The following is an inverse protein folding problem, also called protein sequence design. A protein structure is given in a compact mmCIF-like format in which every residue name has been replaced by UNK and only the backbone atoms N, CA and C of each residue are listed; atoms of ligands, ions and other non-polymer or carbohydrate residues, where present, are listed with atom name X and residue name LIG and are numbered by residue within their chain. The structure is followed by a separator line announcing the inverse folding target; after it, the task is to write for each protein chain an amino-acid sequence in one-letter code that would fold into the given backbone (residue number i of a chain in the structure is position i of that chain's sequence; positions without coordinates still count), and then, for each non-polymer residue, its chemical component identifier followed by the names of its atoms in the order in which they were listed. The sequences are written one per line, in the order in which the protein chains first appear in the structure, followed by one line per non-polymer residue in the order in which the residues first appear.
data_IF_945248888309
#
_entry.id   IF_945248888309
#
_cell.length_a   1.000
_cell.length_b   1.000
_cell.length_c   1.000
_cell.angle_alpha   90.00
_cell.angle_beta   90.00
_cell.angle_gamma   90.00
#
_symmetry.space_group_name_H-M   'P 1'
#
loop_
_entity.id
_entity.type
_entity.pdbx_description
1 polymer ?
#
# COMPACT_ATOMS: atom_id res chain seq x y z
N UNK A 1 -30.00 18.84 8.01
CA UNK A 1 -29.73 18.33 7.00
C UNK A 1 -28.09 17.96 7.07
N UNK A 2 -27.60 16.77 6.30
CA UNK A 2 -26.26 16.48 6.64
C UNK A 2 -25.62 17.15 5.12
N UNK A 3 -24.61 17.87 5.31
CA UNK A 3 -24.16 18.93 4.31
C UNK A 3 -22.99 18.31 4.20
N UNK A 4 -23.14 17.57 2.38
CA UNK A 4 -20.99 17.15 1.82
C UNK A 4 -21.17 17.89 0.85
N UNK A 5 -20.08 18.24 0.94
CA UNK A 5 -19.45 18.73 -0.24
C UNK A 5 -18.09 18.46 -0.80
N UNK A 6 -17.94 18.28 -2.14
CA UNK A 6 -16.85 17.97 -2.81
C UNK A 6 -15.79 18.86 -3.38
N UNK A 7 -14.35 19.13 -3.15
CA UNK A 7 -13.85 20.18 -3.86
C UNK A 7 -12.24 19.66 -4.38
N UNK A 8 -11.84 20.10 -5.59
CA UNK A 8 -10.72 19.58 -6.35
C UNK A 8 -9.52 20.42 -5.50
N UNK A 9 -8.86 19.46 -4.73
CA UNK A 9 -7.63 19.88 -4.21
C UNK A 9 -6.35 19.86 -4.76
N UNK A 10 -5.55 21.18 -4.95
CA UNK A 10 -4.32 21.16 -5.49
C UNK A 10 -2.86 20.07 -5.48
N UNK A 11 -2.01 20.29 -6.19
CA UNK A 11 -0.79 19.04 -5.73
C UNK A 11 -0.67 19.64 -4.11
N UNK A 12 0.04 20.72 -3.73
CA UNK A 12 -0.25 21.27 -2.12
C UNK A 12 -1.26 20.84 -1.71
N UNK A 13 -1.72 19.54 -1.00
CA UNK A 13 -2.82 19.15 -0.17
C UNK A 13 -2.80 19.73 1.11
N UNK A 14 -3.62 20.99 1.50
CA UNK A 14 -4.54 21.44 2.96
C UNK A 14 -4.34 20.61 4.15
N UNK A 15 -3.31 20.66 4.61
CA UNK A 15 -3.25 20.04 5.64
C UNK A 15 -4.63 18.96 6.38
N UNK A 16 -5.97 19.72 6.51
CA UNK A 16 -7.20 18.89 6.94
C UNK A 16 -6.96 17.89 5.90
N UNK A 17 -6.49 17.26 5.03
CA UNK A 17 -6.85 16.35 3.73
C UNK A 17 -5.52 15.43 3.50
N UNK A 18 -4.17 16.00 4.17
CA UNK A 18 -3.30 14.90 4.62
C UNK A 18 -3.45 13.42 5.00
N UNK A 19 -4.15 13.52 5.94
CA UNK A 19 -4.41 12.01 6.90
C UNK A 19 -5.02 11.12 6.28
N UNK A 20 -6.09 11.75 4.89
CA UNK A 20 -6.90 11.20 4.31
C UNK A 20 -6.03 10.61 2.53
N UNK A 21 -4.72 10.83 2.32
CA UNK A 21 -3.75 10.27 1.63
C UNK A 21 -2.63 9.59 1.97
N UNK A 22 -2.48 8.73 1.05
CA UNK A 22 -1.62 7.74 1.63
C UNK A 22 0.17 8.53 1.26
N UNK A 23 0.67 8.13 2.27
CA UNK A 23 2.22 8.73 2.28
C UNK A 23 2.81 8.84 1.06
N UNK A 24 2.97 8.00 0.92
CA UNK A 24 3.86 8.22 -0.72
C UNK A 24 3.11 8.94 -1.68
N UNK A 25 1.83 8.64 -2.01
CA UNK A 25 0.97 9.44 -2.78
C UNK A 25 1.48 10.46 -2.43
N UNK A 26 1.23 11.76 -0.84
CA UNK A 26 1.69 12.91 -0.78
C UNK A 26 3.36 13.08 -1.41
N UNK A 27 3.93 12.46 -1.30
CA UNK A 27 5.71 12.40 -1.91
C UNK A 27 5.70 12.73 -3.28
N UNK A 28 5.02 11.80 -3.96
CA UNK A 28 4.60 11.61 -5.52
C UNK A 28 4.05 12.78 -6.07
N UNK A 29 2.82 13.99 -5.45
CA UNK A 29 2.54 15.14 -5.54
C UNK A 29 2.99 15.99 -5.62
N UNK A 30 3.91 16.17 -4.31
CA UNK A 30 4.73 17.12 -4.38
C UNK A 30 6.16 17.28 -5.15
N UNK A 31 6.04 15.93 -6.00
CA UNK A 31 7.62 15.99 -7.18
C UNK A 31 6.86 16.13 -8.10
N UNK A 32 5.30 15.79 -8.72
CA UNK A 32 4.98 15.85 -9.55
C UNK A 32 5.22 17.22 -10.25
N UNK A 33 6.03 17.16 -12.19
CA UNK A 33 6.32 17.95 -13.05
C UNK A 33 4.53 18.52 -12.95
N UNK A 34 4.57 19.67 -13.85
CA UNK A 34 3.48 20.47 -13.55
C UNK A 34 2.50 20.08 -14.61
N UNK A 35 2.91 19.08 -15.61
CA UNK A 35 2.21 18.38 -16.74
C UNK A 35 1.82 17.08 -15.77
N UNK A 36 2.21 16.73 -14.87
CA UNK A 36 1.01 14.96 -14.44
C UNK A 36 0.05 15.20 -14.42
N UNK A 37 -0.50 14.21 -15.23
CA UNK A 37 -2.52 13.79 -14.82
C UNK A 37 -2.57 13.62 -13.73
N UNK A 38 -2.54 14.46 -12.49
CA UNK A 38 -2.90 14.03 -11.30
C UNK A 38 -4.65 14.85 -10.98
N UNK A 39 -5.42 13.93 -10.46
CA UNK A 39 -6.43 14.53 -10.49
C UNK A 39 -6.74 14.20 -8.74
N UNK A 40 -7.05 15.26 -7.86
CA UNK A 40 -7.10 14.80 -6.45
C UNK A 40 -8.33 15.88 -5.64
N UNK A 41 -9.32 15.15 -5.60
CA UNK A 41 -10.38 14.99 -4.97
C UNK A 41 -10.73 15.21 -3.03
N UNK A 42 -11.09 16.02 -2.82
CA UNK A 42 -11.43 16.19 -1.05
C UNK A 42 -12.82 16.26 -1.17
N UNK A 43 -13.50 15.66 -0.20
CA UNK A 43 -14.83 15.14 0.69
C UNK A 43 -14.44 15.98 2.14
N UNK A 44 -15.67 16.91 2.39
CA UNK A 44 -15.99 17.81 3.63
C UNK A 44 -17.43 17.20 3.78
N UNK A 45 -17.86 16.97 5.00
CA UNK A 45 -18.85 16.85 5.71
C UNK A 45 -18.88 17.76 7.08
N UNK A 46 -19.97 18.57 7.11
CA UNK A 46 -20.55 19.92 7.75
C UNK A 46 -19.25 20.76 8.13
N UNK A 47 -18.43 20.80 6.66
CA UNK A 47 -17.20 22.25 7.01
C UNK A 47 -15.84 21.35 7.35
N UNK A 48 -15.78 20.04 7.88
CA UNK A 48 -14.58 19.03 8.43
C UNK A 48 -14.71 18.29 6.83
N UNK A 49 -12.93 18.12 6.51
CA UNK A 49 -12.40 16.78 5.40
C UNK A 49 -12.62 16.10 6.26
N UNK A 50 -13.60 14.77 5.45
CA UNK A 50 -13.76 13.54 5.73
C UNK A 50 -13.33 12.81 4.89
N UNK A 51 -12.54 12.45 3.87
CA UNK A 51 -12.36 11.52 2.98
C UNK A 51 -11.63 12.44 1.78
N UNK A 52 -10.42 11.81 1.00
CA UNK A 52 -10.01 12.27 -0.17
C UNK A 52 -9.91 11.06 -1.13
N UNK A 53 -9.31 11.47 -2.37
CA UNK A 53 -9.35 10.62 -3.70
C UNK A 53 -8.49 10.85 -4.38
N UNK A 54 -7.16 10.35 -4.87
CA UNK A 54 -6.24 10.69 -5.68
C UNK A 54 -6.41 9.82 -6.88
N UNK A 55 -6.12 10.15 -8.23
CA UNK A 55 -6.29 9.34 -9.40
C UNK A 55 -4.84 9.99 -9.90
N UNK A 56 -4.21 9.57 -10.43
CA UNK A 56 -3.02 9.27 -11.71
C UNK A 56 -3.50 9.06 -13.11
N UNK A 57 -3.30 9.20 -14.30
CA UNK A 57 -4.13 9.79 -15.69
C UNK A 57 -2.67 9.52 -16.34
N UNK A 58 -2.72 7.83 -16.98
CA UNK A 58 -2.13 8.00 -18.36
C UNK A 58 -3.16 8.37 -19.63
N UNK A 59 -2.68 7.82 -21.27
CA UNK A 59 -3.35 8.11 -21.70
C UNK A 59 -4.70 7.54 -22.06
N UNK A 60 -4.71 6.23 -21.55
CA UNK A 60 -5.99 5.21 -22.24
C UNK A 60 -6.52 4.77 -20.67
N UNK A 61 -5.94 4.89 -19.27
CA UNK A 61 -6.10 4.38 -18.54
C UNK A 61 -5.34 5.09 -16.91
N UNK A 62 -6.45 5.24 -16.24
CA UNK A 62 -6.08 5.84 -14.42
C UNK A 62 -5.63 4.80 -13.60
N UNK A 63 -4.94 5.19 -12.41
CA UNK A 63 -5.01 4.67 -11.80
C UNK A 63 -5.39 5.16 -10.27
N UNK A 64 -6.61 5.00 -9.38
CA UNK A 64 -6.44 5.47 -8.27
C UNK A 64 -5.38 5.12 -7.29
N UNK A 65 -4.42 5.92 -6.89
CA UNK A 65 -3.19 5.85 -6.27
C UNK A 65 -3.85 5.78 -4.50
N UNK A 66 -4.79 6.81 -4.16
CA UNK A 66 -5.15 6.89 -2.80
C UNK A 66 -6.35 7.05 -2.71
N UNK A 67 -7.40 6.53 -1.73
CA UNK A 67 -8.51 6.43 -1.65
C UNK A 67 -9.28 6.07 -0.11
N UNK A 68 -9.59 7.47 0.56
CA UNK A 68 -9.77 7.05 2.01
C UNK A 68 -11.25 7.86 2.08
N UNK A 69 -12.31 7.25 3.11
CA UNK A 69 -13.43 8.00 3.63
C UNK A 69 -13.19 7.85 5.08
N UNK A 70 -13.49 9.15 6.26
CA UNK A 70 -13.25 8.52 7.66
C UNK A 70 -14.70 7.74 7.86
N UNK A 71 -14.55 6.76 8.93
CA UNK A 71 -15.06 5.54 8.99
C UNK A 71 -16.70 6.72 9.66
N UNK A 72 -16.59 7.55 10.32
CA UNK A 72 -17.39 8.75 10.38
C UNK A 72 -18.78 8.98 9.39
N UNK A 73 -18.09 9.31 8.54
CA UNK A 73 -18.47 9.94 6.83
C UNK A 73 -18.89 8.14 6.05
N UNK A 74 -18.91 7.38 6.18
CA UNK A 74 -18.99 5.70 5.63
C UNK A 74 -20.35 5.49 5.55
N UNK A 75 -21.07 5.08 4.64
CA UNK A 75 -22.68 5.14 4.24
C UNK A 75 -23.42 5.93 4.11
N UNK A 76 -22.45 7.29 4.12
CA UNK A 76 -23.57 8.98 3.52
C UNK A 76 -23.00 8.80 2.01
N UNK A 77 -22.46 8.06 1.24
CA UNK A 77 -22.57 8.18 -0.27
C UNK A 77 -21.35 8.78 -0.36
N UNK A 78 -20.59 9.80 0.32
CA UNK A 78 -19.06 10.34 0.22
C UNK A 78 -18.05 9.24 -1.21
N UNK A 79 -18.01 8.24 -0.45
CA UNK A 79 -17.23 7.10 -1.48
C UNK A 79 -17.55 7.10 -2.49
N UNK A 80 -18.86 6.74 -3.14
CA UNK A 80 -19.74 6.25 -4.61
C UNK A 80 -18.80 7.80 -5.01
N UNK A 81 -19.49 9.27 -4.68
CA UNK A 81 -19.93 10.36 -4.99
C UNK A 81 -18.00 10.65 -5.62
N UNK A 82 -17.22 10.36 -4.67
CA UNK A 82 -15.79 10.71 -5.34
C UNK A 82 -15.31 9.75 -6.37
N UNK A 83 -15.62 8.75 -6.47
CA UNK A 83 -15.54 7.51 -7.64
C UNK A 83 -16.43 8.39 -8.61
N UNK A 84 -17.02 9.00 -8.94
CA UNK A 84 -18.17 9.61 -10.01
C UNK A 84 -17.55 10.70 -10.27
N UNK A 85 -17.01 11.50 -9.48
CA UNK A 85 -15.85 12.64 -10.25
C UNK A 85 -14.78 12.58 -10.42
N UNK A 86 -14.32 11.18 -10.12
CA UNK A 86 -12.95 10.66 -11.05
C UNK A 86 -13.45 10.24 -12.31
N UNK A 87 -14.30 9.59 -12.88
CA UNK A 87 -14.95 9.01 -13.70
C UNK A 87 -14.83 10.04 -14.39
N UNK A 88 -15.84 10.88 -14.11
CA UNK A 88 -16.42 12.43 -14.90
C UNK A 88 -14.72 13.22 -14.91
N UNK A 89 -13.71 13.06 -14.67
CA UNK A 89 -12.42 13.54 -14.70
C UNK A 89 -11.64 12.57 -15.89
N UNK A 90 -11.81 11.35 -16.03
CA UNK A 90 -10.77 10.23 -16.40
C UNK A 90 -11.40 10.49 -17.89
N UNK A 91 -13.19 10.81 -17.89
CA UNK A 91 -13.47 10.89 -19.06
C UNK A 91 -13.21 11.80 -20.22
N UNK A 92 -13.17 13.14 -18.97
CA UNK A 92 -12.54 14.59 -19.84
C UNK A 92 -10.98 14.28 -20.25
N UNK A 93 -10.50 13.44 -19.89
CA UNK A 93 -8.79 13.46 -20.38
C UNK A 93 -8.71 12.24 -21.43
N UNK A 94 -9.78 11.55 -21.63
CA UNK A 94 -10.07 10.46 -22.92
C UNK A 94 -9.20 9.18 -21.86
N UNK A 95 -9.43 8.80 -20.87
CA UNK A 95 -9.32 7.75 -20.43
C UNK A 95 -10.64 6.35 -20.31
N UNK A 96 -10.50 5.79 -20.61
CA UNK A 96 -11.24 4.60 -20.89
C UNK A 96 -11.87 3.50 -19.28
N UNK A 97 -10.63 3.60 -19.23
CA UNK A 97 -10.37 2.72 -17.28
C UNK A 97 -9.73 3.15 -16.17
N UNK A 98 -10.40 3.34 -14.93
CA UNK A 98 -9.93 3.62 -14.21
C UNK A 98 -9.89 2.64 -12.89
N UNK A 99 -8.61 1.83 -12.80
CA UNK A 99 -7.89 0.90 -11.83
C UNK A 99 -6.97 1.02 -10.62
N UNK A 100 -7.36 -0.11 -9.41
CA UNK A 100 -6.87 -0.06 -8.82
C UNK A 100 -6.41 -1.35 -7.81
N UNK A 101 -6.05 -1.14 -6.74
CA UNK A 101 -5.41 -2.40 -5.62
C UNK A 101 -6.12 -1.97 -4.47
N UNK A 102 -6.44 -2.78 -4.19
CA UNK A 102 -7.13 -3.00 -2.26
C UNK A 102 -6.66 -3.86 -1.31
N UNK A 103 -6.41 -3.75 -0.08
CA UNK A 103 -6.36 -4.70 0.75
C UNK A 103 -7.45 -4.40 2.45
N UNK A 104 -8.27 -5.27 1.90
CA UNK A 104 -9.80 -5.12 3.15
C UNK A 104 -9.49 -6.10 3.59
N UNK A 105 -10.33 -6.06 5.06
CA UNK A 105 -10.84 -7.30 5.45
C UNK A 105 -12.39 -7.72 4.91
N UNK A 106 -13.06 -8.58 5.49
CA UNK A 106 -14.22 -9.34 4.15
C UNK A 106 -15.23 -8.29 4.65
N UNK A 107 -15.58 -7.61 5.60
CA UNK A 107 -16.63 -6.45 5.81
C UNK A 107 -16.63 -5.89 5.02
N UNK A 108 -15.46 -4.76 4.76
CA UNK A 108 -15.18 -4.05 3.88
C UNK A 108 -15.18 -3.77 2.79
N UNK A 109 -14.53 -5.27 2.43
CA UNK A 109 -14.55 -5.92 0.89
C UNK A 109 -15.74 -5.96 0.42
N UNK A 110 -16.94 -6.33 1.31
CA UNK A 110 -18.13 -6.60 0.12
C UNK A 110 -18.66 -5.03 0.45
N UNK A 111 -18.38 -4.52 0.99
CA UNK A 111 -18.80 -2.99 0.50
C UNK A 111 -17.98 -2.35 -0.40
N UNK A 112 -16.75 -2.30 -1.10
CA UNK A 112 -16.02 -1.78 -2.04
C UNK A 112 -16.43 -2.85 -3.24
N UNK A 113 -16.54 -3.88 -2.96
CA UNK A 113 -16.83 -4.69 -4.25
C UNK A 113 -18.33 -4.11 -4.83
N UNK A 114 -19.21 -3.71 -3.95
CA UNK A 114 -20.80 -3.40 -4.11
C UNK A 114 -20.49 -2.15 -4.54
N UNK A 115 -19.36 -0.72 -3.98
CA UNK A 115 -19.38 0.33 -5.09
C UNK A 115 -18.57 0.13 -5.99
N UNK A 116 -17.83 -0.70 -6.70
CA UNK A 116 -17.45 -1.03 -7.90
C UNK A 116 -18.26 -1.82 -8.88
N UNK A 117 -19.22 -2.58 -8.29
CA UNK A 117 -20.21 -3.09 -9.05
C UNK A 117 -21.48 -2.31 -9.89
N UNK A 118 -21.53 -1.20 -8.71
CA UNK A 118 -22.61 -0.54 -8.71
C UNK A 118 -22.23 0.54 -10.34
N UNK A 119 -20.84 0.95 -10.58
CA UNK A 119 -20.59 1.01 -11.67
C UNK A 119 -19.97 0.27 -12.94
N UNK A 120 -20.36 -0.33 -12.65
CA UNK A 120 -20.25 -1.76 -14.11
C UNK A 120 -19.01 -2.15 -13.95
N UNK A 121 -18.22 -1.83 -12.73
CA UNK A 121 -16.59 -2.59 -12.87
C UNK A 121 -16.38 -3.73 -11.98
N UNK A 122 -15.35 -4.69 -12.59
CA UNK A 122 -15.06 -5.63 -12.02
C UNK A 122 -13.93 -5.72 -11.36
N UNK A 123 -14.33 -6.75 -10.21
CA UNK A 123 -13.29 -6.99 -9.34
C UNK A 123 -12.96 -8.09 -9.29
N UNK A 124 -11.44 -8.35 -9.50
CA UNK A 124 -10.42 -9.60 -9.34
C UNK A 124 -10.80 -10.96 -8.25
N UNK A 125 -10.83 -12.23 -8.81
CA UNK A 125 -10.13 -12.97 -7.24
C UNK A 125 -9.35 -12.50 -6.60
N UNK A 126 -9.74 -12.27 -5.39
CA UNK A 126 -8.76 -11.85 -4.18
C UNK A 126 -7.53 -13.18 -3.81
N UNK A 127 -6.19 -12.41 -3.63
CA UNK A 127 -5.37 -13.32 -2.72
C UNK A 127 -5.64 -13.22 -1.79
N UNK A 128 -5.32 -14.27 -0.56
CA UNK A 128 -5.31 -14.24 0.64
C UNK A 128 -3.95 -13.17 1.12
N UNK A 129 -4.15 -12.15 2.25
CA UNK A 129 -3.09 -11.82 3.52
C UNK A 129 -3.33 -11.77 4.19
N UNK A 130 -2.21 -12.45 5.30
CA UNK A 130 -2.31 -12.01 7.04
C UNK A 130 -1.92 -10.99 7.21
N UNK A 131 -2.62 -10.56 8.34
CA UNK A 131 -2.15 -9.28 9.29
C UNK A 131 -1.90 -9.53 10.57
N UNK A 132 -1.09 -8.66 10.91
CA UNK A 132 -0.56 -8.75 12.35
C UNK A 132 -0.60 -7.29 12.72
N UNK A 133 -1.50 -7.23 14.16
CA UNK A 133 -1.58 -6.36 15.01
C UNK A 133 -0.34 -5.89 15.48
N UNK A 134 0.42 -4.95 15.70
CA UNK A 134 1.23 -4.63 16.69
C UNK A 134 1.35 -5.11 17.96
N UNK A 135 0.21 -5.07 18.79
CA UNK A 135 -0.17 -6.02 20.25
C UNK A 135 -0.13 -7.42 20.19
N UNK A 136 -0.10 -7.97 18.58
CA UNK A 136 -0.48 -9.51 18.82
C UNK A 136 1.40 -9.81 18.28
N UNK A 137 2.23 -8.96 18.04
CA UNK A 137 3.45 -8.96 17.77
C UNK A 137 4.43 -9.86 19.07
N UNK A 138 3.93 -9.16 20.03
CA UNK A 138 4.56 -10.25 21.05
C UNK A 138 4.41 -10.87 21.78
N UNK A 139 3.10 -11.62 21.04
CA UNK A 139 2.37 -13.22 21.83
C UNK A 139 2.84 -13.78 20.88
N UNK A 140 3.44 -13.62 19.98
CA UNK A 140 3.70 -14.66 18.26
C UNK A 140 5.05 -15.04 19.31
N UNK A 141 5.14 -16.56 18.75
CA UNK A 141 6.62 -17.60 19.36
C UNK A 141 7.64 -16.72 18.87
N UNK A 142 7.57 -17.06 17.51
CA UNK A 142 8.67 -16.51 17.13
C UNK A 142 8.98 -14.77 16.83
N UNK A 143 8.09 -13.80 16.77
CA UNK A 143 8.49 -12.91 17.06
C UNK A 143 8.38 -11.94 18.31
N UNK A 144 7.69 -12.69 18.87
CA UNK A 144 7.94 -11.62 20.80
C UNK A 144 8.96 -11.89 21.04
N UNK A 145 9.82 -13.28 21.01
CA UNK A 145 11.15 -13.39 21.41
C UNK A 145 11.91 -11.84 21.05
N UNK A 146 12.06 -12.04 19.19
CA UNK A 146 12.85 -11.06 18.78
C UNK A 146 12.52 -9.68 19.13
N UNK A 147 11.41 -9.17 19.41
CA UNK A 147 11.01 -8.13 19.68
C UNK A 147 11.94 -7.66 21.08
N UNK A 148 11.60 -8.43 22.05
CA UNK A 148 12.45 -8.19 23.53
C UNK A 148 14.04 -8.44 23.34
N UNK A 149 14.48 -8.67 22.49
CA UNK A 149 15.83 -9.00 22.29
C UNK A 149 16.27 -7.99 21.45
N UNK A 150 17.29 -7.03 21.54
CA UNK A 150 18.06 -6.16 20.78
C UNK A 150 18.34 -6.23 19.23
N UNK A 151 17.21 -6.87 18.08
CA UNK A 151 17.69 -7.32 17.27
C UNK A 151 18.28 -6.19 16.27
N UNK A 152 18.34 -5.01 16.62
CA UNK A 152 19.25 -3.61 16.36
C UNK A 152 20.32 -4.20 15.93
N UNK A 153 21.16 -4.92 16.72
CA UNK A 153 22.91 -5.12 16.74
C UNK A 153 23.27 -5.98 15.84
N UNK A 154 22.45 -6.78 14.70
CA UNK A 154 23.00 -7.27 13.71
C UNK A 154 23.55 -6.02 12.95
N UNK A 155 25.27 -5.93 13.11
CA UNK A 155 26.16 -5.27 12.24
C UNK A 155 25.71 -5.49 10.83
N UNK A 156 25.38 -6.86 10.10
CA UNK A 156 24.72 -6.96 8.65
C UNK A 156 23.27 -6.52 8.43
N UNK A 157 23.05 -6.43 9.14
CA UNK A 157 21.61 -6.11 8.78
C UNK A 157 21.31 -4.40 8.25
N UNK A 158 21.17 -3.86 7.41
CA UNK A 158 21.18 -3.11 7.10
C UNK A 158 19.66 -1.94 6.50
N UNK A 159 19.09 -0.98 7.05
CA UNK A 159 17.94 -0.49 6.89
C UNK A 159 18.09 0.65 4.88
N UNK A 160 17.45 0.24 4.09
CA UNK A 160 17.69 0.62 2.56
C UNK A 160 17.99 2.47 2.53
N UNK A 161 17.03 2.74 3.58
CA UNK A 161 17.33 4.57 3.97
C UNK A 161 19.10 4.55 3.94
N UNK A 162 19.89 3.58 4.65
CA UNK A 162 21.24 3.83 4.74
C UNK A 162 22.10 3.13 3.99
N UNK A 163 21.68 2.45 3.11
CA UNK A 163 22.52 2.05 1.63
C UNK A 163 22.90 2.96 1.32
N UNK A 164 24.53 2.59 0.50
CA UNK A 164 24.68 3.19 -1.15
C UNK A 164 24.31 3.05 -1.96
N UNK A 165 24.23 3.84 -3.23
CA UNK A 165 24.06 3.66 -4.44
C UNK A 165 24.55 2.51 -4.83
N UNK A 166 26.03 2.29 -4.76
CA UNK A 166 26.47 0.57 -5.21
C UNK A 166 25.75 -0.72 -4.33
N UNK A 167 25.14 -0.67 -3.29
CA UNK A 167 24.72 -1.80 -2.31
C UNK A 167 22.97 -1.62 -3.31
N UNK A 168 22.50 -0.25 -3.64
CA UNK A 168 21.04 -0.69 -4.05
C UNK A 168 21.34 -1.23 -5.34
N UNK A 169 22.24 -0.40 -6.23
CA UNK A 169 21.99 -1.16 -7.41
C UNK A 169 22.57 -2.95 -7.69
N UNK A 170 23.34 -3.27 -6.63
CA UNK A 170 23.57 -5.02 -6.74
C UNK A 170 22.62 -5.24 -6.14
N UNK A 171 21.58 -4.40 -5.75
CA UNK A 171 19.90 -5.32 -5.40
C UNK A 171 19.64 -5.79 -6.58
N UNK A 172 19.24 -4.46 -7.63
CA UNK A 172 18.63 -5.00 -8.87
C UNK A 172 19.52 -5.86 -9.54
N UNK A 173 20.31 -5.89 -9.82
CA UNK A 173 21.50 -6.64 -10.78
C UNK A 173 21.66 -7.83 -10.33
N UNK A 174 21.77 -8.15 -8.59
CA UNK A 174 22.01 -9.52 -7.88
C UNK A 174 20.98 -10.40 -7.49
N UNK A 175 20.05 -10.60 -7.62
CA UNK A 175 19.22 -11.36 -7.43
C UNK A 175 17.99 -11.90 -8.41
N UNK A 176 17.78 -13.45 -8.40
CA UNK A 176 16.61 -13.81 -9.39
C UNK A 176 14.95 -13.34 -9.22
N UNK A 177 15.03 -12.54 -8.57
CA UNK A 177 13.25 -12.31 -8.39
C UNK A 177 12.59 -11.63 -9.88
N UNK A 178 10.98 -11.72 -9.95
CA UNK A 178 10.75 -11.24 -11.24
C UNK A 178 11.08 -9.62 -11.24
N UNK A 179 10.63 -9.17 -12.39
CA UNK A 179 10.96 -7.55 -12.04
C UNK A 179 10.20 -6.69 -10.80
N UNK A 180 8.79 -7.53 -11.09
CA UNK A 180 7.47 -6.44 -10.26
C UNK A 180 7.67 -6.90 -8.43
N UNK A 181 9.05 -7.82 -8.46
CA UNK A 181 8.98 -7.65 -6.91
C UNK A 181 10.68 -7.21 -6.67
N UNK A 182 11.57 -6.38 -7.79
CA UNK A 182 12.50 -5.68 -7.30
C UNK A 182 12.07 -4.47 -6.57
N UNK A 183 13.34 -3.68 -6.13
CA UNK A 183 12.77 -2.85 -5.09
C UNK A 183 13.15 -1.61 -6.53
N UNK A 184 13.21 -1.83 -7.54
CA UNK A 184 12.59 -0.84 -8.52
C UNK A 184 11.42 -0.70 -8.89
N UNK A 185 10.89 -1.68 -8.58
CA UNK A 185 9.23 -1.94 -8.71
C UNK A 185 8.40 -1.03 -8.10
N UNK A 186 8.56 -0.81 -6.80
CA UNK A 186 8.08 -0.61 -5.61
C UNK A 186 8.04 0.88 -5.80
N UNK A 187 8.86 1.61 -6.45
CA UNK A 187 9.88 3.27 -7.00
C UNK A 187 9.50 3.92 -5.35
N UNK A 188 8.07 5.05 -5.15
CA UNK A 188 8.24 5.68 -4.61
C UNK A 188 7.29 4.74 -2.87
N UNK A 189 6.60 3.95 -3.51
CA UNK A 189 6.18 3.31 -2.92
C UNK A 189 7.14 2.53 -1.66
N UNK A 190 8.26 2.08 -2.10
CA UNK A 190 9.39 1.58 -1.28
C UNK A 190 9.68 2.19 -0.14
N UNK A 191 9.02 1.66 0.99
CA UNK A 191 9.72 2.66 2.27
C UNK A 191 11.20 2.28 3.08
N UNK A 192 11.93 2.68 2.70
CA UNK A 192 13.30 2.83 2.83
C UNK A 192 13.93 2.23 4.47
N UNK A 193 12.80 2.91 5.70
CA UNK A 193 13.13 2.59 6.77
C UNK A 193 12.30 1.44 7.05
N UNK A 194 11.60 0.60 6.60
CA UNK A 194 10.96 -0.39 6.60
C UNK A 194 11.58 -1.70 5.74
N UNK A 195 12.31 -1.44 4.58
CA UNK A 195 12.99 -2.17 4.35
C UNK A 195 14.26 -2.61 4.26
N UNK A 196 14.96 -3.84 4.68
CA UNK A 196 16.40 -4.28 4.90
C UNK A 196 17.00 -5.06 3.82
N UNK A 197 18.29 -4.69 3.97
CA UNK A 197 19.07 -6.04 3.37
C UNK A 197 20.33 -6.47 4.36
N UNK A 198 20.80 -7.81 4.14
CA UNK A 198 21.66 -8.47 5.15
C UNK A 198 23.13 -8.39 4.07
N UNK A 199 24.33 -7.74 4.27
CA UNK A 199 25.24 -7.38 4.02
C UNK A 199 26.59 -8.43 4.57
N UNK A 200 27.05 -8.69 3.71
CA UNK A 200 28.27 -9.61 3.54
C UNK A 200 29.60 -8.75 3.04
N UNK A 201 30.53 -8.62 4.00
CA UNK A 201 31.48 -7.74 3.17
C UNK A 201 31.09 -6.73 2.62
N UNK A 202 29.89 -5.87 3.15
CA UNK A 202 29.23 -5.12 2.50
C UNK A 202 28.97 -4.76 0.97
N UNK A 203 28.19 -6.33 0.71
CA UNK A 203 27.61 -6.65 -0.26
C UNK A 203 26.17 -7.49 0.41
N UNK A 204 25.18 -7.08 -0.59
CA UNK A 204 23.95 -7.14 -0.12
C UNK A 204 23.46 -8.55 -0.92
N UNK A 205 23.72 -9.65 0.30
CA UNK A 205 23.08 -11.29 -0.11
C UNK A 205 22.09 -11.51 0.50
N UNK A 206 21.03 -10.57 0.59
CA UNK A 206 19.46 -11.10 1.08
C UNK A 206 18.52 -10.09 1.25
N UNK A 207 17.68 -9.95 1.15
CA UNK A 207 16.97 -8.62 1.69
C UNK A 207 15.31 -8.62 1.92
N UNK A 208 14.06 -7.72 2.26
CA UNK A 208 13.49 -7.68 2.60
C UNK A 208 12.63 -5.91 1.91
N UNK A 209 11.63 -6.57 1.57
CA UNK A 209 11.23 -4.93 1.09
C UNK A 209 10.00 -4.77 1.79
N UNK A 210 9.40 -3.99 1.52
CA UNK A 210 8.16 -3.54 2.69
C UNK A 210 7.90 -1.64 2.09
N UNK A 211 6.37 -1.59 2.14
CA UNK A 211 5.96 -0.43 1.85
C UNK A 211 4.53 0.19 2.81
N UNK A 212 4.26 0.79 2.67
CA UNK A 212 3.28 1.66 3.50
C UNK A 212 2.38 1.63 2.90
N UNK A 213 0.73 0.37 3.37
CA UNK A 213 -0.07 0.75 2.57
C UNK A 213 -1.43 1.83 2.80
N UNK A 214 -1.29 2.36 4.20
CA UNK A 214 -2.03 3.12 4.88
C UNK A 214 -1.42 4.04 5.96
N UNK A 215 -2.07 4.38 6.74
CA UNK A 215 -1.28 5.24 7.97
C UNK A 215 -0.34 4.47 8.83
N UNK A 216 -1.37 3.26 9.47
CA UNK A 216 -0.82 1.97 10.33
C UNK A 216 -1.02 0.56 9.82
N UNK A 217 -0.65 0.53 7.93
CA UNK A 217 -0.38 -0.41 7.65
C UNK A 217 0.81 -0.42 6.86
N UNK A 218 1.66 -1.15 7.11
CA UNK A 218 2.49 -2.04 6.63
C UNK A 218 2.75 -3.32 5.75
N UNK A 219 3.30 -3.34 5.03
CA UNK A 219 2.69 -4.28 4.16
C UNK A 219 4.61 -4.88 3.81
N UNK A 220 4.70 -6.42 3.79
CA UNK A 220 6.03 -7.04 3.04
C UNK A 220 5.48 -6.81 1.86
N UNK A 221 6.33 -6.89 0.64
CA UNK A 221 6.44 -6.74 -0.53
C UNK A 221 7.11 -7.97 -1.39
N UNK A 222 8.51 -8.27 -0.93
CA UNK A 222 9.37 -9.11 -0.68
C UNK A 222 10.45 -9.69 -0.30
N UNK A 223 10.47 -10.91 -0.19
CA UNK A 223 12.02 -11.51 0.68
C UNK A 223 12.72 -11.92 -0.55
N UNK A 224 13.66 -11.85 -0.65
CA UNK A 224 15.20 -12.24 -1.83
C UNK A 224 16.19 -13.37 -0.54
N UNK A 225 16.79 -14.14 -0.84
CA UNK A 225 18.11 -14.95 -0.55
C UNK A 225 18.61 -15.47 -1.44
N UNK A 226 20.07 -14.71 -1.32
CA UNK A 226 20.55 -15.54 -2.48
C UNK A 226 21.62 -16.80 -1.67
N UNK A 227 22.14 -17.29 -2.69
CA UNK A 227 22.86 -18.38 -2.50
C UNK A 227 23.56 -18.67 -0.97
N UNK A 228 24.37 -17.39 -0.97
CA UNK A 228 25.56 -17.70 -0.17
C UNK A 228 24.59 -16.59 1.35
N UNK A 229 23.42 -16.71 1.17
CA UNK A 229 22.78 -15.48 2.62
C UNK A 229 23.27 -16.92 3.94
N UNK A 230 23.34 -15.97 5.01
CA UNK A 230 23.63 -17.08 5.90
C UNK A 230 22.06 -17.82 6.53
N UNK A 231 22.40 -18.67 6.83
CA UNK A 231 20.96 -19.25 8.08
C UNK A 231 20.52 -18.70 8.99
N UNK A 232 19.06 -18.54 8.75
CA UNK A 232 18.43 -17.47 9.85
C UNK A 232 18.85 -15.79 8.96
N UNK A 233 18.96 -15.32 7.85
CA UNK A 233 19.16 -14.26 7.45
C UNK A 233 17.31 -13.56 7.27
N UNK A 234 16.82 -14.85 6.93
CA UNK A 234 15.41 -14.83 6.65
C UNK A 234 14.42 -14.26 7.59
N UNK A 235 14.56 -14.80 8.37
CA UNK A 235 14.04 -14.83 9.76
C UNK A 235 14.58 -13.53 10.60
N UNK A 236 15.77 -13.27 10.27
CA UNK A 236 16.20 -11.92 11.23
C UNK A 236 15.54 -10.75 10.46
N UNK A 237 15.50 -10.68 8.98
CA UNK A 237 15.14 -10.06 8.01
C UNK A 237 13.17 -8.85 8.27
N UNK A 238 12.91 -10.02 8.55
CA UNK A 238 11.41 -10.34 9.13
C UNK A 238 11.13 -9.65 10.27
N UNK A 239 11.73 -9.97 11.25
CA UNK A 239 11.98 -9.44 12.66
C UNK A 239 12.39 -7.58 12.78
N UNK A 240 13.24 -7.51 11.70
CA UNK A 240 13.68 -6.34 11.60
C UNK A 240 12.35 -5.17 11.05
N UNK A 241 11.92 -5.89 9.86
CA UNK A 241 10.79 -5.40 9.37
C UNK A 241 9.65 -5.00 10.24
N UNK A 242 9.28 -6.18 11.21
CA UNK A 242 7.96 -6.06 12.07
C UNK A 242 8.83 -4.66 13.28
N UNK A 243 10.10 -5.16 13.86
CA UNK A 243 10.17 -4.16 14.72
C UNK A 243 10.32 -2.60 14.17
N UNK A 244 10.55 -1.98 13.14
CA UNK A 244 10.30 -0.79 12.57
C UNK A 244 9.04 -0.47 12.09
N UNK A 245 8.13 -1.88 12.11
CA UNK A 245 6.79 -1.17 12.22
C UNK A 245 5.85 -1.28 13.99
N UNK A 246 6.51 -1.93 14.26
CA UNK A 246 6.26 -1.50 16.03
C UNK A 246 6.93 -0.21 16.63
N UNK A 247 8.12 0.00 16.47
CA UNK A 247 8.60 1.39 16.67
C UNK A 247 7.73 2.89 16.30
N UNK A 248 7.76 2.56 15.35
CA UNK A 248 6.92 4.04 14.14
C UNK A 248 5.96 4.16 14.34
N UNK A 249 5.15 3.23 14.49
CA UNK A 249 3.26 3.55 14.42
C UNK A 249 2.35 2.40 15.18
N UNK A 250 3.03 1.88 16.10
CA UNK A 250 2.22 0.34 16.67
C UNK A 250 0.93 -0.13 15.53
N UNK A 251 1.47 0.22 14.30
CA UNK A 251 0.85 -0.69 13.38
C UNK A 251 0.16 -2.12 13.22
N UNK A 252 -0.34 -2.29 12.14
CA UNK A 252 -0.41 -3.56 11.56
C UNK A 252 0.30 -3.94 10.69
N UNK A 253 0.72 -5.34 10.55
CA UNK A 253 2.54 -5.65 9.92
C UNK A 253 0.72 -7.21 8.86
N UNK A 254 1.73 -6.41 7.26
CA UNK A 254 0.79 -7.56 6.29
C UNK A 254 1.74 -8.43 5.84
N UNK A 255 1.33 -9.66 5.92
CA UNK A 255 2.60 -10.89 4.63
C UNK A 255 1.02 -11.39 3.77
N UNK A 256 1.86 -10.92 2.56
CA UNK A 256 1.31 -11.66 1.35
C UNK A 256 1.30 -13.24 1.33
N UNK A 257 -0.09 -13.88 0.92
CA UNK A 257 0.29 -15.36 1.18
C UNK A 257 -0.01 -15.79 -0.64
N UNK A 258 1.17 -15.92 -1.06
CA UNK A 258 1.10 -16.12 -2.45
C UNK A 258 0.23 -17.16 -2.85
N UNK A 259 -0.43 -17.33 -3.27
CA UNK A 259 -1.31 -18.61 -4.46
C UNK A 259 -0.62 -19.42 -5.31
N UNK A 260 0.44 -18.95 -5.73
CA UNK A 260 1.80 -19.65 -6.48
C UNK A 260 2.63 -20.24 -5.56
N UNK A 261 2.92 -20.00 -4.37
CA UNK A 261 3.81 -20.51 -3.28
C UNK A 261 3.18 -21.47 -2.14
N UNK A 262 3.03 -22.65 -2.32
CA UNK A 262 1.92 -23.17 -1.49
C UNK A 262 3.01 -23.12 0.10
N UNK A 263 4.28 -23.05 0.43
CA UNK A 263 5.08 -22.71 1.73
C UNK A 263 4.55 -20.92 2.11
N UNK A 264 3.79 -19.86 1.44
CA UNK A 264 3.70 -18.83 1.81
C UNK A 264 2.98 -18.42 3.27
N UNK A 265 1.58 -19.77 3.34
CA UNK A 265 0.53 -19.67 3.62
C UNK A 265 1.44 -20.28 5.08
N UNK A 266 1.96 -21.22 5.47
CA UNK A 266 2.64 -22.06 6.37
C UNK A 266 3.73 -21.67 6.66
N UNK A 267 4.60 -20.37 6.14
CA UNK A 267 5.24 -19.72 6.52
C UNK A 267 4.70 -18.34 7.71
N UNK A 268 3.87 -17.77 7.20
CA UNK A 268 2.64 -16.67 7.24
C UNK A 268 2.50 -17.34 8.85
N UNK A 269 1.72 -18.40 8.66
CA UNK A 269 1.18 -19.11 10.25
C UNK A 269 2.45 -19.76 10.99
N UNK A 270 3.62 -19.08 10.66
CA UNK A 270 4.68 -19.97 11.38
C UNK A 270 5.24 -18.62 12.05
N UNK A 271 4.93 -17.54 11.59
CA UNK A 271 5.79 -15.83 11.87
C UNK A 271 4.34 -15.50 12.88
N UNK A 272 2.99 -16.22 12.66
CA UNK A 272 2.24 -15.46 13.45
C UNK A 272 1.67 -16.33 14.59
N UNK A 273 1.88 -18.06 14.26
CA UNK A 273 1.46 -18.39 15.84
C UNK A 273 0.44 -19.09 15.43
N UNK A 274 -0.22 -18.66 14.41
CA UNK A 274 -2.04 -18.92 13.52
C UNK A 274 -2.91 -17.53 14.15
N UNK A 275 -1.87 -16.68 14.64
CA UNK A 275 -2.55 -15.73 15.35
C UNK A 275 -2.53 -14.20 14.34
N UNK A 276 -3.28 -14.12 13.67
CA UNK A 276 -3.55 -12.80 12.63
C UNK A 276 -5.13 -12.56 12.07
N UNK A 277 -5.17 -11.60 11.48
CA UNK A 277 -6.10 -11.27 11.16
C UNK A 277 -6.19 -11.30 9.23
N UNK A 278 -7.47 -12.26 8.79
CA UNK A 278 -7.24 -12.41 7.45
C UNK A 278 -7.80 -11.04 7.14
N UNK A 279 -7.20 -11.10 5.97
CA UNK A 279 -7.31 -9.92 4.76
C UNK A 279 -7.29 -10.52 3.04
N UNK A 280 -8.10 -9.48 2.36
CA UNK A 280 -8.02 -10.11 0.59
C UNK A 280 -7.65 -8.85 0.16
N UNK A 281 -6.26 -9.14 -0.50
CA UNK A 281 -6.04 -8.43 -1.56
C UNK A 281 -7.06 -8.54 -2.83
N UNK A 282 -7.22 -7.15 -3.46
CA UNK A 282 -7.98 -7.78 -5.09
C UNK A 282 -7.36 -6.22 -5.72
N UNK A 283 -7.56 -6.42 -7.01
CA UNK A 283 -8.07 -5.62 -8.04
C UNK A 283 -9.22 -5.28 -8.51
N UNK A 284 -9.27 -3.86 -8.85
CA UNK A 284 -10.71 -3.73 -9.66
C UNK A 284 -10.34 -2.69 -10.72
N UNK A 285 -11.23 -2.80 -11.78
CA UNK A 285 -11.06 -1.98 -12.48
C UNK A 285 -12.56 -1.64 -12.99
N UNK A 286 -12.83 -0.14 -13.40
CA UNK A 286 -14.10 0.62 -13.61
C UNK A 286 -14.15 1.30 -14.94
N UNK A 287 -15.02 0.90 -15.67
CA UNK A 287 -14.95 1.28 -16.86
C UNK A 287 -15.51 2.90 -17.06
N UNK A 288 -14.74 3.88 -17.73
CA UNK A 288 -14.98 5.23 -17.96
C UNK A 288 -16.05 5.25 -19.15
N UNK A 289 -16.93 5.40 -19.25
CA UNK A 289 -18.54 6.00 -20.77
C UNK A 289 -18.10 7.30 -20.86
N UNK A 290 -19.07 7.42 -22.18
CA UNK A 290 -18.83 8.76 -22.55
C UNK A 290 -20.21 9.56 -21.88
N UNK A 291 -20.70 8.98 -21.62
CA UNK A 291 -21.82 9.36 -20.58
C UNK A 291 -21.72 9.83 -19.32
N UNK A 292 -20.29 9.35 -18.61
CA UNK A 292 -19.71 10.19 -17.32
C UNK A 292 -19.13 11.41 -18.23
N UNK A 293 -19.09 11.86 -18.97
CA UNK A 293 -18.52 13.08 -19.54
C UNK A 293 -19.59 14.24 -19.59
N UNK A 294 -20.85 13.99 -19.75
CA UNK A 294 -22.31 14.48 -20.18
C UNK A 294 -22.67 14.72 -18.31
N UNK A 295 -22.35 14.80 -17.32
CA UNK A 295 -23.17 14.75 -16.01
C UNK A 295 -23.46 16.48 -15.94
N UNK A 296 -24.82 16.50 -15.65
CA UNK A 296 -25.69 17.77 -15.59
C UNK A 296 -25.27 18.80 -14.83
N UNK A 297 -24.98 19.27 -15.38
CA UNK A 297 -24.49 21.11 -14.63
C UNK A 297 -25.71 21.55 -13.70
N UNK A 298 -25.68 21.24 -12.62
CA UNK A 298 -26.90 21.45 -11.79
C UNK A 298 -26.32 22.52 -10.67
#
# INVERSE_FOLDING_TARGET
MINVSFCRLGRTLPAPFAGYVLPYVRRELARAKTDSAFTVLGAMWNGLACGAAVAEWGADAGELRSFFVDPKARGCGVAGHLLDLLLTEGARLGARTLYFNYILKDDELAAMDALVRARSGVCETGAPVCGMRSDDFQSSPLLGPALRADWQRQKEIVLFSELTQRQRALLETGNTLPDFLRPSALGERLDGALSCAWLEDGKPVAFALGFQSGERMFCQSSIWRGPNAPKGSFRALICTQVNQCWYRSGGSFVFFVSPINPRSAAMAEWFTGGNYEPYIQRAAYLPITEEAAGGKEA
#
